data_IF_126008049265
#
_entry.id   IF_126008049265
#
_cell.length_a   1.000
_cell.length_b   1.000
_cell.length_c   1.000
_cell.angle_alpha   90.00
_cell.angle_beta   90.00
_cell.angle_gamma   90.00
#
_symmetry.space_group_name_H-M   'P 1'
#
loop_
_entity.id
_entity.type
_entity.pdbx_description
1 polymer ?
#
# COMPACT_ATOMS: atom_id res chain seq x y z
N UNK A 1 -15.37 -6.70 10.06
CA UNK A 1 -15.51 -5.62 8.80
C UNK A 1 -15.14 -4.58 9.06
N UNK A 2 -15.46 -3.30 10.02
CA UNK A 2 -14.23 -2.34 10.36
C UNK A 2 -13.02 -2.20 9.93
N UNK A 3 -12.51 -3.67 10.69
CA UNK A 3 -10.54 -3.57 10.66
C UNK A 3 -10.73 -4.31 9.11
N UNK A 4 -11.16 -5.02 8.51
CA UNK A 4 -10.64 -5.24 7.38
C UNK A 4 -10.97 -4.65 6.42
N UNK A 5 -11.75 -3.11 6.51
CA UNK A 5 -11.71 -2.40 5.73
C UNK A 5 -10.90 -0.95 5.92
N UNK A 6 -9.70 -1.30 7.38
CA UNK A 6 -8.96 -0.18 7.32
C UNK A 6 -7.72 -0.66 6.75
N UNK A 7 -7.74 -2.79 7.23
CA UNK A 7 -6.16 -3.11 6.36
C UNK A 7 -6.45 -2.98 5.32
N UNK A 8 -7.59 -3.01 4.15
CA UNK A 8 -7.52 -2.92 2.76
C UNK A 8 -6.88 -1.93 2.47
N UNK A 9 -7.84 -0.58 3.03
CA UNK A 9 -7.35 0.44 2.69
C UNK A 9 -5.49 1.25 2.48
N UNK A 10 -5.40 0.49 3.73
CA UNK A 10 -3.83 0.75 4.28
C UNK A 10 -3.12 -0.46 3.22
N UNK A 11 -3.59 -1.71 2.89
CA UNK A 11 -2.81 -2.44 1.79
C UNK A 11 -2.73 -1.74 0.26
N UNK A 12 -3.72 -1.45 -0.28
CA UNK A 12 -3.74 -0.13 -1.68
C UNK A 12 -2.52 1.25 -1.51
N UNK A 13 -2.61 1.21 -0.17
CA UNK A 13 -1.38 2.60 -0.14
C UNK A 13 -0.30 1.85 -0.40
N UNK A 14 -0.10 1.14 0.63
CA UNK A 14 1.14 0.15 0.47
C UNK A 14 1.69 -0.10 -0.62
N UNK A 15 0.82 -0.41 -1.76
CA UNK A 15 1.21 -0.86 -2.84
C UNK A 15 1.53 0.59 -3.86
N UNK A 16 0.56 1.15 -3.56
CA UNK A 16 0.39 2.30 -4.21
C UNK A 16 2.18 2.94 -3.87
N UNK A 17 2.30 3.26 -2.85
CA UNK A 17 3.49 3.37 -2.41
C UNK A 17 5.09 2.57 -2.78
N UNK A 18 4.79 1.58 -3.23
CA UNK A 18 5.69 0.85 -3.59
C UNK A 18 6.09 0.71 -4.94
N UNK A 19 4.84 1.18 -6.10
CA UNK A 19 4.68 1.11 -7.38
C UNK A 19 4.80 2.60 -7.74
N UNK A 20 5.11 3.46 -7.22
CA UNK A 20 5.61 5.10 -7.23
C UNK A 20 6.92 5.22 -6.58
N UNK A 21 7.38 4.61 -5.72
CA UNK A 21 8.51 4.41 -5.98
C UNK A 21 9.74 3.64 -6.86
N UNK A 22 9.42 2.84 -7.17
CA UNK A 22 10.09 2.14 -8.57
C UNK A 22 9.72 2.92 -9.91
N UNK A 23 8.72 3.83 -9.96
CA UNK A 23 7.83 4.77 -11.09
C UNK A 23 9.35 5.97 -11.11
N UNK A 24 9.50 6.16 -9.85
CA UNK A 24 10.39 7.26 -9.13
C UNK A 24 12.10 7.56 -9.67
N UNK A 25 11.91 5.98 -9.31
CA UNK A 25 13.58 5.26 -9.67
C UNK A 25 13.92 4.75 -10.92
N UNK A 26 13.01 4.57 -11.86
CA UNK A 26 12.61 4.10 -13.50
C UNK A 26 12.83 5.04 -14.46
N UNK A 27 12.04 6.17 -14.03
CA UNK A 27 12.30 7.13 -15.12
C UNK A 27 13.41 7.95 -15.11
N UNK A 28 13.29 8.87 -16.51
CA UNK A 28 14.44 9.42 -17.23
C UNK A 28 14.11 11.11 -16.58
N UNK A 29 12.99 11.47 -16.72
CA UNK A 29 12.65 12.95 -16.66
C UNK A 29 12.65 12.70 -15.48
N UNK A 30 13.36 14.04 -15.13
CA UNK A 30 13.43 14.47 -13.36
C UNK A 30 12.57 15.37 -12.64
N UNK A 31 11.35 15.87 -13.55
CA UNK A 31 10.26 16.37 -13.39
C UNK A 31 9.15 15.47 -12.80
N UNK A 32 9.24 14.57 -13.65
CA UNK A 32 8.20 13.16 -13.19
C UNK A 32 8.59 12.17 -11.93
N UNK A 33 9.65 11.75 -12.20
CA UNK A 33 10.43 11.11 -10.91
C UNK A 33 10.32 12.02 -9.59
N UNK A 34 10.71 13.39 -9.48
CA UNK A 34 10.68 14.47 -8.57
C UNK A 34 8.80 14.43 -8.18
N UNK A 35 7.99 14.54 -8.69
CA UNK A 35 6.42 14.26 -9.16
C UNK A 35 6.07 13.11 -7.84
N UNK A 36 6.36 11.47 -8.55
CA UNK A 36 6.18 10.19 -8.36
C UNK A 36 6.61 10.29 -6.79
N UNK A 37 7.68 10.69 -6.60
CA UNK A 37 8.38 10.36 -5.41
C UNK A 37 7.98 11.22 -4.58
N UNK A 38 6.98 12.36 -4.62
CA UNK A 38 5.95 13.02 -3.14
C UNK A 38 4.75 12.24 -3.56
N UNK A 39 4.01 11.90 -3.81
CA UNK A 39 2.99 10.67 -4.03
C UNK A 39 3.50 9.37 -3.48
N UNK A 40 4.68 8.85 -3.40
CA UNK A 40 5.45 7.79 -3.10
C UNK A 40 5.45 8.28 -1.12
N UNK A 41 5.42 9.20 -0.74
CA UNK A 41 5.57 9.93 0.44
C UNK A 41 4.42 10.46 1.30
N UNK A 42 3.65 10.59 0.40
CA UNK A 42 2.13 10.76 0.87
C UNK A 42 1.44 9.61 0.78
N UNK A 43 1.63 8.58 0.20
CA UNK A 43 0.97 7.35 0.40
C UNK A 43 1.54 6.12 1.50
N UNK A 44 3.24 6.52 2.13
CA UNK A 44 3.06 6.24 3.33
C UNK A 44 3.08 6.90 4.13
N UNK A 45 2.44 7.82 4.21
CA UNK A 45 1.40 8.35 5.78
C UNK A 45 -0.09 7.64 5.47
N UNK A 46 -0.28 7.66 4.44
CA UNK A 46 -2.02 7.26 4.84
C UNK A 46 -2.04 5.92 4.71
N UNK A 47 -1.32 4.94 4.40
CA UNK A 47 -1.17 3.32 4.74
C UNK A 47 -0.96 3.31 6.61
N UNK A 48 -0.38 4.08 6.60
CA UNK A 48 0.00 4.15 8.61
C UNK A 48 -1.20 4.41 9.07
N UNK A 49 -1.75 5.42 8.74
CA UNK A 49 -2.90 6.42 9.64
C UNK A 49 -3.75 5.40 9.62
N UNK A 50 -4.59 4.14 8.49
CA UNK A 50 -5.58 3.08 8.52
C UNK A 50 -4.81 2.24 9.48
N UNK A 51 -4.11 1.82 9.54
CA UNK A 51 -3.35 0.89 10.68
C UNK A 51 -3.85 1.43 11.90
N UNK A 52 -2.88 2.74 12.00
CA UNK A 52 -2.94 3.32 13.60
C UNK A 52 -4.40 3.46 13.98
N UNK A 53 -5.59 4.14 12.49
CA UNK A 53 -6.92 4.32 13.38
C UNK A 53 -7.86 2.55 13.40
N UNK A 54 -7.34 1.69 12.87
CA UNK A 54 -7.20 0.19 13.18
C UNK A 54 -7.37 0.36 14.79
N UNK A 55 -6.26 0.33 15.04
CA UNK A 55 -5.38 0.12 16.34
C UNK A 55 -5.95 1.09 17.89
N UNK A 56 -6.66 2.41 17.24
CA UNK A 56 -7.13 3.26 17.97
C UNK A 56 -8.57 2.36 18.88
N UNK A 57 -9.41 1.53 17.75
CA UNK A 57 -10.22 1.13 18.16
C UNK A 57 -10.42 -0.73 18.48
N UNK A 58 -9.12 -1.36 18.16
CA UNK A 58 -9.50 -2.55 18.29
C UNK A 58 -7.74 -3.06 19.31
N UNK A 59 -7.54 -3.60 19.76
CA UNK A 59 -6.43 -4.32 20.30
C UNK A 59 -5.49 -4.83 19.36
N UNK A 60 -4.36 -3.91 19.72
CA UNK A 60 -3.14 -4.10 18.22
C UNK A 60 -2.64 -5.49 18.38
N UNK A 61 -2.71 -6.72 18.87
CA UNK A 61 -2.13 -7.99 18.63
C UNK A 61 -2.94 -8.53 16.96
N UNK A 62 -4.64 -7.92 17.62
CA UNK A 62 -5.35 -8.56 16.69
C UNK A 62 -5.11 -8.00 15.32
N UNK A 63 -5.20 -6.45 15.22
CA UNK A 63 -4.40 -5.72 14.11
C UNK A 63 -3.44 -5.92 13.37
N UNK A 64 -2.38 -6.73 13.98
CA UNK A 64 -1.09 -6.99 13.54
C UNK A 64 -1.28 -8.61 12.78
N UNK A 65 -1.98 -9.40 13.55
CA UNK A 65 -2.45 -10.55 13.23
C UNK A 65 -2.96 -10.59 11.66
N UNK A 66 -3.78 -10.09 12.14
CA UNK A 66 -4.81 -10.04 11.01
C UNK A 66 -3.92 -8.91 9.66
N UNK A 67 -3.34 -8.16 9.94
CA UNK A 67 -2.63 -7.40 9.29
C UNK A 67 -1.79 -8.50 8.43
N UNK A 68 -0.99 -9.30 9.28
CA UNK A 68 -0.09 -10.15 8.37
C UNK A 68 -1.14 -10.74 7.54
N UNK A 69 -1.89 -11.63 7.68
CA UNK A 69 -2.74 -12.26 6.95
C UNK A 69 -3.45 -11.35 5.49
N UNK A 70 -3.53 -10.64 5.93
CA UNK A 70 -3.39 -9.60 4.74
C UNK A 70 -2.24 -9.58 3.88
N UNK A 71 -1.13 -9.68 4.22
CA UNK A 71 0.37 -9.40 3.62
C UNK A 71 0.33 -10.87 2.28
N UNK A 72 -0.20 -12.07 3.80
CA UNK A 72 -0.17 -13.01 3.09
C UNK A 72 -1.02 -13.37 2.00
N UNK A 73 -1.96 -13.13 2.24
CA UNK A 73 -2.77 -13.27 0.85
C UNK A 73 -2.73 -11.80 -0.45
N UNK A 74 -2.13 -11.13 0.01
CA UNK A 74 -1.45 -10.12 -1.12
C UNK A 74 -0.54 -10.85 -2.08
N UNK A 75 0.18 -11.35 -1.53
CA UNK A 75 1.97 -12.21 -2.26
C UNK A 75 0.92 -13.21 -3.71
N UNK A 76 0.14 -13.55 -2.74
CA UNK A 76 -0.86 -14.84 -3.87
C UNK A 76 -1.10 -14.09 -4.71
N UNK A 77 -2.20 -13.28 -4.67
CA UNK A 77 -2.88 -11.86 -5.55
C UNK A 77 -1.88 -11.68 -6.38
N UNK A 78 -0.62 -11.00 -6.32
CA UNK A 78 0.75 -10.37 -7.17
C UNK A 78 0.96 -11.62 -7.80
N UNK A 79 1.52 -12.83 -7.48
CA UNK A 79 1.48 -14.08 -7.89
C UNK A 79 0.87 -14.48 -8.95
N UNK A 80 -0.65 -14.74 -8.98
CA UNK A 80 -1.23 -14.46 -9.64
C UNK A 80 -2.51 -13.59 -11.03
N UNK A 81 -1.94 -12.83 -10.76
CA UNK A 81 -2.43 -11.96 -11.64
C UNK A 81 -1.54 -11.27 -13.29
N UNK A 82 -2.26 -11.26 -14.13
CA UNK A 82 -1.16 -10.92 -15.00
C UNK A 82 -0.54 -9.36 -14.92
N UNK A 83 0.39 -9.06 -15.39
CA UNK A 83 1.20 -8.15 -15.28
C UNK A 83 0.83 -6.99 -16.62
N UNK A 84 -0.05 -6.02 -16.24
CA UNK A 84 -0.36 -4.67 -16.70
C UNK A 84 0.35 -3.18 -16.84
N UNK A 85 0.51 -3.14 -17.93
CA UNK A 85 1.29 -1.66 -18.08
C UNK A 85 0.72 -0.31 -17.63
N UNK A 86 -0.97 -0.79 -17.95
CA UNK A 86 -1.46 0.52 -18.15
C UNK A 86 -2.47 0.44 -16.70
N UNK A 87 -2.33 0.19 -15.41
CA UNK A 87 -2.50 0.25 -14.50
C UNK A 87 -1.48 0.29 -13.27
N UNK A 88 -2.14 1.22 -12.35
CA UNK A 88 -1.68 1.66 -10.96
C UNK A 88 -1.53 -0.03 -10.26
N UNK A 89 -2.63 -0.52 -10.20
CA UNK A 89 -2.90 -1.63 -9.19
C UNK A 89 -3.10 -2.88 -10.52
#
# INVERSE_FOLDING_TARGET
RYLDQMLSMALIEARSCERFKRLSEGLDDAYLRKFYRRFMESEAGHYTLFIELAETYIDKEIVRKRWKEWLDHETVIMDSIEIRGDRIH
#
